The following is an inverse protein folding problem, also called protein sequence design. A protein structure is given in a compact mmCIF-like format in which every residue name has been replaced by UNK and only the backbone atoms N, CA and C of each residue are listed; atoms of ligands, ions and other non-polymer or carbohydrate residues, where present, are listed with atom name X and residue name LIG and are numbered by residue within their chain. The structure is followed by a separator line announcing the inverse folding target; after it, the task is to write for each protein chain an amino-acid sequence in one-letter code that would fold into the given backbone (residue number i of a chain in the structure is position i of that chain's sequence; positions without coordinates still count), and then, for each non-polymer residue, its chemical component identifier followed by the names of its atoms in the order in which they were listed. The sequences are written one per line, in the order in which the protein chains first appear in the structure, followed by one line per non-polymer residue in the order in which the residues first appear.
data_IF_543325542523
#
_entry.id   IF_543325542523
#
_cell.length_a   1.000
_cell.length_b   1.000
_cell.length_c   1.000
_cell.angle_alpha   90.00
_cell.angle_beta   90.00
_cell.angle_gamma   90.00
#
_symmetry.space_group_name_H-M   'P 1'
#
loop_
_entity.id
_entity.type
_entity.pdbx_description
1 polymer ?
#
# COMPACT_ATOMS: atom_id res chain seq x y z
N UNK A 1 -31.97 7.07 4.88
CA UNK A 1 -30.99 6.86 4.02
C UNK A 1 -30.23 5.71 4.75
N UNK A 2 -29.85 5.01 4.05
CA UNK A 2 -28.52 4.06 4.41
C UNK A 2 -27.23 4.48 4.23
N UNK A 3 -26.48 4.72 5.07
CA UNK A 3 -25.10 5.51 5.30
C UNK A 3 -24.06 4.76 4.25
N UNK A 4 -23.53 4.89 3.57
CA UNK A 4 -22.62 4.48 2.62
C UNK A 4 -21.63 3.83 3.53
N UNK A 5 -21.66 2.46 3.62
CA UNK A 5 -20.99 1.46 4.16
C UNK A 5 -19.76 1.15 3.31
N UNK A 6 -18.41 1.24 3.84
CA UNK A 6 -17.26 0.67 2.61
C UNK A 6 -16.84 -0.23 3.61
N UNK A 7 -15.67 -1.53 2.87
CA UNK A 7 -15.00 -2.07 3.27
C UNK A 7 -13.78 -1.63 2.34
N UNK A 8 -12.46 -1.51 2.95
CA UNK A 8 -11.15 -1.14 2.22
C UNK A 8 -10.67 -2.13 2.50
N UNK A 9 -10.25 -2.54 1.72
CA UNK A 9 -9.08 -3.50 1.35
C UNK A 9 -7.45 -2.73 1.21
N UNK A 10 -6.84 -2.68 1.83
CA UNK A 10 -5.65 -2.61 2.05
C UNK A 10 -4.66 -3.97 1.01
N UNK A 11 -3.94 -3.76 0.32
CA UNK A 11 -3.06 -4.60 -0.34
C UNK A 11 -1.87 -4.30 -0.60
N UNK A 12 -0.65 -4.79 -0.57
CA UNK A 12 0.64 -4.53 -0.77
C UNK A 12 1.87 -5.43 -0.96
N UNK A 13 3.12 -6.43 -1.80
CA UNK A 13 3.92 -7.25 -1.03
C UNK A 13 4.35 -6.65 0.02
N UNK A 14 5.58 -7.66 0.82
CA UNK A 14 6.43 -7.34 1.73
C UNK A 14 7.27 -6.02 1.77
N UNK A 15 7.39 -5.49 2.70
CA UNK A 15 8.14 -4.45 2.80
C UNK A 15 8.30 -2.82 2.30
N UNK A 16 6.45 -2.91 1.65
CA UNK A 16 6.17 -1.57 1.01
C UNK A 16 5.29 -1.07 1.97
N UNK A 17 5.69 -0.72 3.48
CA UNK A 17 5.60 0.24 4.47
C UNK A 17 4.28 -0.34 5.00
N UNK A 18 3.57 -0.71 4.88
CA UNK A 18 1.93 -1.37 5.17
C UNK A 18 2.31 -1.39 6.76
N UNK A 19 2.91 -1.94 7.18
CA UNK A 19 2.95 -1.70 9.19
C UNK A 19 3.28 -0.30 9.43
N UNK A 20 4.10 0.51 9.09
CA UNK A 20 4.12 1.81 9.51
C UNK A 20 3.38 2.47 9.44
N UNK A 21 2.95 2.36 7.90
CA UNK A 21 1.58 3.60 7.64
C UNK A 21 0.30 2.83 8.42
N UNK A 22 0.30 1.75 9.14
CA UNK A 22 -0.61 1.52 9.67
C UNK A 22 -0.43 1.55 11.18
N UNK A 23 0.69 1.74 12.11
CA UNK A 23 0.74 2.09 13.32
C UNK A 23 0.81 4.16 13.56
N UNK A 24 1.19 4.29 12.33
CA UNK A 24 0.67 5.60 12.30
C UNK A 24 -0.56 5.97 12.12
N UNK A 25 -1.41 5.54 11.30
CA UNK A 25 -3.43 5.68 10.68
C UNK A 25 -3.40 5.33 12.15
N UNK A 26 -3.07 4.49 12.99
CA UNK A 26 -3.76 3.93 14.69
C UNK A 26 -3.55 5.12 15.55
N UNK A 27 -2.29 5.65 15.66
CA UNK A 27 -1.62 6.80 16.23
C UNK A 27 -2.28 7.97 16.03
N UNK A 28 -2.79 8.39 14.91
CA UNK A 28 -3.33 9.84 14.41
C UNK A 28 -4.76 9.45 14.53
N UNK A 29 -5.49 8.43 15.03
CA UNK A 29 -6.68 8.11 15.47
C UNK A 29 -7.07 7.90 16.70
N UNK A 30 -5.75 7.87 17.09
CA UNK A 30 -5.85 7.67 19.00
C UNK A 30 -6.02 9.04 19.38
N UNK A 31 -5.59 9.70 18.87
CA UNK A 31 -4.93 11.63 19.41
C UNK A 31 -5.79 12.24 18.62
N UNK A 32 -6.58 11.94 18.07
CA UNK A 32 -7.95 12.24 17.37
C UNK A 32 -7.20 13.67 16.10
N UNK A 33 -5.76 13.64 15.93
CA UNK A 33 -5.50 14.65 15.11
C UNK A 33 -5.33 14.39 13.50
N UNK A 34 -6.70 14.26 13.22
CA UNK A 34 -7.17 13.64 12.01
C UNK A 34 -8.21 13.69 11.51
N UNK A 35 -8.71 13.45 10.05
CA UNK A 35 -10.17 13.89 9.33
C UNK A 35 -11.37 12.35 10.03
N UNK A 36 -10.59 11.26 10.21
CA UNK A 36 -11.00 9.98 10.55
C UNK A 36 -11.30 10.17 12.16
N UNK A 37 -12.26 9.05 12.31
CA UNK A 37 -11.88 8.73 13.70
C UNK A 37 -12.39 7.07 14.03
N UNK A 38 -11.90 6.87 15.34
CA UNK A 38 -12.51 4.91 14.93
C UNK A 38 -13.59 4.99 15.97
N UNK A 39 -14.69 4.37 14.92
CA UNK A 39 -16.05 3.93 15.42
C UNK A 39 -16.55 2.89 15.81
N UNK A 40 -15.69 2.03 16.60
CA UNK A 40 -15.80 0.67 17.11
C UNK A 40 -14.17 -0.08 17.58
N UNK A 41 -14.31 -0.96 18.06
CA UNK A 41 -13.53 -1.66 18.99
C UNK A 41 -12.10 -2.31 17.29
N UNK A 42 -11.15 -1.81 16.81
CA UNK A 42 -10.37 -2.69 15.77
C UNK A 42 -9.95 -3.81 16.40
N UNK A 43 -10.13 -4.47 15.50
CA UNK A 43 -9.70 -6.54 15.86
C UNK A 43 -8.23 -6.25 15.88
N UNK A 44 -7.50 -7.53 16.76
CA UNK A 44 -6.66 -7.81 16.40
C UNK A 44 -4.72 -6.50 16.53
N UNK A 45 -4.71 -5.70 16.83
CA UNK A 45 -3.68 -4.79 17.04
C UNK A 45 -2.57 -4.86 17.33
N UNK A 46 -2.03 -6.05 17.71
CA UNK A 46 -0.95 -6.57 18.42
C UNK A 46 0.19 -6.16 17.43
N UNK A 47 0.43 -6.54 16.17
CA UNK A 47 1.88 -6.12 15.39
C UNK A 47 1.90 -4.57 15.14
N UNK A 48 0.56 -3.74 15.26
CA UNK A 48 0.28 -2.45 15.00
C UNK A 48 0.82 -1.90 16.41
N UNK A 49 0.66 -2.21 17.42
CA UNK A 49 0.94 -1.60 18.93
C UNK A 49 2.66 -1.78 19.50
N UNK A 50 2.86 -2.86 18.84
CA UNK A 50 4.41 -3.10 18.47
C UNK A 50 4.90 -2.08 17.65
N UNK A 51 5.00 -2.37 16.84
CA UNK A 51 5.26 -1.10 15.45
C UNK A 51 4.86 0.16 15.97
N UNK A 52 3.91 0.65 16.63
CA UNK A 52 3.58 2.28 17.49
C UNK A 52 4.78 2.05 18.39
N UNK A 53 5.17 1.12 19.18
CA UNK A 53 5.96 1.01 20.46
C UNK A 53 7.19 1.54 20.04
N UNK A 54 7.95 0.74 18.55
CA UNK A 54 8.86 1.25 18.22
C UNK A 54 9.43 2.69 17.59
N UNK A 55 7.91 2.99 17.27
CA UNK A 55 7.73 4.79 16.19
C UNK A 55 8.27 6.00 17.78
N UNK A 56 7.21 5.50 19.06
CA UNK A 56 7.61 6.42 19.85
C UNK A 56 8.75 6.56 20.47
N UNK A 57 9.24 5.38 20.12
CA UNK A 57 10.63 5.03 20.51
C UNK A 57 11.97 6.14 20.13
N UNK A 58 11.20 6.34 18.87
CA UNK A 58 12.33 6.35 17.41
C UNK A 58 12.85 6.09 16.46
N UNK A 59 12.05 4.66 17.07
CA UNK A 59 13.33 3.69 16.02
C UNK A 59 11.93 2.64 15.20
N UNK A 60 12.86 2.40 13.92
CA UNK A 60 11.98 1.60 12.80
C UNK A 60 11.54 0.17 13.58
N UNK A 61 10.38 -0.22 13.46
CA UNK A 61 10.06 -1.36 13.75
C UNK A 61 10.73 -2.60 13.22
N UNK A 62 10.43 -3.82 13.53
CA UNK A 62 11.01 -4.93 12.53
C UNK A 62 9.72 -5.56 11.50
N UNK A 63 10.30 -6.56 10.74
CA UNK A 63 9.79 -7.12 9.79
C UNK A 63 8.53 -7.77 10.90
N UNK A 64 7.27 -8.00 10.52
CA UNK A 64 6.05 -8.44 11.46
C UNK A 64 6.34 -10.04 10.86
N UNK A 65 6.51 -10.50 12.23
CA UNK A 65 6.70 -12.18 12.06
C UNK A 65 5.30 -13.12 11.73
N UNK A 66 5.27 -13.71 10.38
CA UNK A 66 4.27 -14.27 9.55
C UNK A 66 3.68 -15.44 10.46
N UNK A 67 3.46 -15.45 11.61
CA UNK A 67 3.78 -16.89 11.83
C UNK A 67 1.91 -17.32 12.27
N UNK A 68 1.05 -15.93 12.72
CA UNK A 68 -0.23 -16.51 12.71
C UNK A 68 -0.96 -15.31 11.94
N UNK A 69 -2.25 -16.04 11.30
CA UNK A 69 -2.89 -15.63 9.97
C UNK A 69 -3.88 -14.80 11.22
N UNK A 70 -3.66 -13.71 11.13
CA UNK A 70 -4.58 -12.85 11.72
C UNK A 70 -4.89 -11.25 11.20
N UNK A 71 -6.36 -10.91 10.76
CA UNK A 71 -6.75 -9.65 10.18
C UNK A 71 -6.48 -8.92 11.19
N UNK A 72 -6.46 -7.89 10.63
CA UNK A 72 -7.22 -6.20 11.90
C UNK A 72 -8.10 -5.79 10.63
N UNK A 73 -8.92 -5.60 11.66
CA UNK A 73 -10.32 -4.94 11.03
C UNK A 73 -10.73 -3.66 11.56
N UNK A 74 -10.41 -2.44 10.76
CA UNK A 74 -10.63 -1.33 11.48
C UNK A 74 -12.21 -0.52 11.83
N UNK A 75 -12.90 -0.48 12.62
CA UNK A 75 -14.15 0.35 11.91
C UNK A 75 -14.29 2.05 11.92
N UNK A 76 -13.67 2.56 11.33
CA UNK A 76 -13.62 3.88 11.07
C UNK A 76 -14.78 4.63 10.65
N UNK A 77 -14.66 6.11 10.94
CA UNK A 77 -15.97 7.38 10.65
C UNK A 77 -15.25 8.63 10.66
N UNK A 78 -15.95 9.26 9.55
CA UNK A 78 -15.48 10.88 9.23
C UNK A 78 -16.65 11.72 9.79
N UNK A 79 -16.66 12.53 9.51
CA UNK A 79 -17.29 13.84 10.46
C UNK A 79 -18.42 13.77 9.69
N UNK A 80 -18.64 13.35 8.24
CA UNK A 80 -19.83 13.58 7.64
C UNK A 80 -21.21 12.32 7.98
N UNK A 81 -20.37 11.51 8.70
CA UNK A 81 -20.82 10.38 9.28
C UNK A 81 -20.60 9.24 7.93
N UNK A 82 -19.65 9.06 7.33
CA UNK A 82 -19.62 8.16 6.58
C UNK A 82 -18.74 6.92 7.01
N UNK A 83 -19.02 5.78 6.91
CA UNK A 83 -18.26 4.58 7.61
C UNK A 83 -17.48 3.95 6.75
N UNK A 84 -16.23 3.21 6.81
CA UNK A 84 -15.64 2.54 6.65
C UNK A 84 -15.25 1.14 7.31
N UNK A 85 -14.83 -0.09 6.75
CA UNK A 85 -13.93 -1.21 7.56
C UNK A 85 -12.82 -1.19 6.94
N UNK A 86 -12.01 -0.69 7.35
CA UNK A 86 -10.68 -0.64 7.26
C UNK A 86 -9.55 -2.13 7.21
N UNK A 87 -8.90 -3.04 6.15
CA UNK A 87 -8.87 -3.86 6.13
C UNK A 87 -7.71 -4.60 5.64
N UNK A 88 -6.70 -5.09 7.12
CA UNK A 88 -5.68 -5.28 6.83
C UNK A 88 -5.42 -7.13 6.44
N UNK A 89 -5.32 -7.54 5.51
CA UNK A 89 -5.49 -9.03 5.38
C UNK A 89 -4.13 -9.77 5.90
N UNK A 90 -3.00 -9.08 5.99
CA UNK A 90 -1.90 -9.89 6.32
C UNK A 90 -0.61 -8.66 6.53
N UNK A 91 -0.29 -8.79 7.77
CA UNK A 91 1.06 -8.38 7.94
C UNK A 91 2.31 -7.83 7.15
N UNK A 92 2.73 -9.37 7.13
CA UNK A 92 4.09 -9.73 6.74
C UNK A 92 3.78 -9.08 5.05
N UNK A 93 2.83 -9.39 4.31
CA UNK A 93 3.21 -9.39 2.56
C UNK A 93 3.12 -10.49 2.15
N UNK A 94 3.65 -11.60 3.04
CA UNK A 94 3.94 -13.17 2.55
C UNK A 94 2.60 -13.69 1.98
N UNK A 95 1.05 -13.68 2.18
CA UNK A 95 0.22 -13.95 1.23
C UNK A 95 -0.06 -13.47 0.28
N UNK A 96 0.59 -12.31 0.06
CA UNK A 96 0.26 -11.45 -1.32
C UNK A 96 1.47 -11.78 -2.52
N UNK A 97 2.52 -12.16 -2.10
CA UNK A 97 4.04 -13.20 -2.45
C UNK A 97 3.41 -14.53 -2.78
N UNK A 98 2.66 -15.13 -1.81
CA UNK A 98 1.84 -16.94 -2.36
C UNK A 98 1.03 -16.74 -3.03
N UNK A 99 -0.09 -15.49 -3.27
CA UNK A 99 -1.21 -15.22 -4.80
C UNK A 99 -0.16 -15.50 -5.99
N UNK A 100 0.62 -14.03 -5.99
CA UNK A 100 1.36 -13.95 -6.80
C UNK A 100 1.95 -15.14 -7.60
N UNK A 101 3.71 -15.86 -6.65
CA UNK A 101 4.20 -16.94 -7.45
C UNK A 101 3.33 -18.26 -6.96
N UNK A 102 2.70 -18.33 -6.09
CA UNK A 102 1.97 -19.97 -6.13
C UNK A 102 0.88 -20.45 -6.65
N UNK A 103 -0.19 -18.95 -6.92
CA UNK A 103 -1.57 -19.00 -7.49
C UNK A 103 -2.57 -19.75 -6.51
N UNK A 104 -2.11 -19.84 -5.23
CA UNK A 104 -3.10 -20.65 -3.83
C UNK A 104 -3.87 -19.17 -3.37
N UNK A 105 -4.99 -19.21 -3.38
CA UNK A 105 -5.64 -18.63 -2.86
C UNK A 105 -6.40 -18.91 -1.90
N UNK A 106 -6.41 -18.35 -0.30
CA UNK A 106 -6.50 -18.91 0.91
C UNK A 106 -8.38 -18.26 0.78
N UNK A 107 -9.36 -19.22 1.32
CA UNK A 107 -10.49 -18.72 1.46
C UNK A 107 -11.41 -17.83 2.01
N UNK A 108 -10.67 -16.99 2.91
CA UNK A 108 -10.80 -15.99 3.55
C UNK A 108 -10.02 -14.78 2.91
N UNK A 109 -9.21 -14.80 1.81
CA UNK A 109 -9.14 -13.91 0.29
C UNK A 109 -9.85 -13.74 -0.52
N UNK A 110 -10.80 -14.89 -0.43
CA UNK A 110 -12.06 -14.88 -1.54
C UNK A 110 -13.31 -14.08 -1.02
N UNK A 111 -13.27 -14.24 0.27
CA UNK A 111 -14.47 -13.67 0.86
C UNK A 111 -14.32 -11.90 1.48
N UNK A 112 -12.79 -11.81 1.61
CA UNK A 112 -12.34 -10.49 1.86
C UNK A 112 -12.74 -9.68 0.59
N UNK A 113 -12.57 -10.37 -0.67
CA UNK A 113 -11.99 -9.59 -2.11
C UNK A 113 -13.62 -9.59 -2.67
N UNK A 114 -14.45 -10.26 -2.37
CA UNK A 114 -16.38 -10.13 -2.19
C UNK A 114 -16.97 -9.27 -1.17
N UNK A 115 -16.27 -9.00 -0.28
CA UNK A 115 -16.79 -8.54 0.29
C UNK A 115 -16.66 -6.35 0.13
N UNK A 116 -15.00 -6.44 -0.11
CA UNK A 116 -14.06 -5.25 -0.08
C UNK A 116 -15.11 -4.14 -1.28
N UNK A 117 -15.45 -3.32 -0.98
CA UNK A 117 -16.10 -2.22 -1.86
C UNK A 117 -15.29 -0.99 -2.40
N UNK A 118 -14.02 -1.29 -1.95
CA UNK A 118 -12.91 -0.51 -2.25
C UNK A 118 -11.69 -0.96 -2.02
N UNK A 119 -9.82 -0.77 -2.78
CA UNK A 119 -9.20 -1.49 -2.88
C UNK A 119 -8.40 -0.49 -2.80
N UNK A 120 -7.04 -0.48 -1.67
CA UNK A 120 -5.53 0.28 -1.92
C UNK A 120 -4.90 -0.23 -2.13
N UNK A 121 -3.75 0.03 -2.94
CA UNK A 121 -2.86 -0.78 -3.17
C UNK A 121 -1.42 0.03 -3.18
N UNK A 122 -0.11 0.00 -1.47
CA UNK A 122 0.71 0.03 -1.45
C UNK A 122 1.81 -0.29 -2.36
N UNK A 123 2.45 0.55 -2.74
CA UNK A 123 3.78 0.40 -3.52
C UNK A 123 4.70 1.20 -3.06
N UNK A 124 6.29 0.63 -2.65
CA UNK A 124 6.93 1.51 -2.88
C UNK A 124 7.88 1.12 -3.95
N UNK A 125 8.43 2.37 -4.60
CA UNK A 125 9.07 2.43 -6.11
C UNK A 125 10.68 2.03 -5.69
N UNK A 126 10.93 2.59 -4.75
CA UNK A 126 12.81 2.55 -4.56
C UNK A 126 12.93 0.82 -4.47
N UNK A 127 12.00 0.05 -3.82
CA UNK A 127 12.41 -1.39 -4.23
C UNK A 127 12.11 -1.67 -4.79
N UNK A 128 11.96 -1.40 -5.85
CA UNK A 128 11.21 -2.45 -7.54
C UNK A 128 12.69 -2.53 -7.96
N UNK A 129 12.53 -3.98 -8.25
CA UNK A 129 14.15 -4.02 -9.07
C UNK A 129 13.42 -3.99 -10.74
N UNK A 130 14.30 -2.86 -11.47
CA UNK A 130 14.46 -2.56 -13.02
C UNK A 130 14.92 -3.45 -13.24
N UNK A 131 14.89 -4.39 -13.80
CA UNK A 131 15.68 -5.60 -14.74
C UNK A 131 15.87 -4.79 -15.71
N UNK A 132 17.04 -4.50 -15.93
CA UNK A 132 17.80 -4.01 -17.64
C UNK A 132 17.15 -4.63 -18.76
N UNK A 133 16.07 -4.81 -19.46
CA UNK A 133 15.51 -5.51 -20.58
C UNK A 133 16.71 -6.19 -21.43
N UNK A 134 16.53 -7.19 -21.86
CA UNK A 134 17.08 -7.50 -22.85
C UNK A 134 17.59 -6.82 -24.31
N UNK A 135 16.53 -5.86 -24.61
CA UNK A 135 17.02 -4.20 -25.53
C UNK A 135 17.49 -3.75 -25.04
N UNK A 136 17.66 -3.30 -23.95
CA UNK A 136 17.99 -2.06 -23.22
C UNK A 136 19.83 -2.01 -23.11
N UNK A 137 19.95 -3.58 -23.21
CA UNK A 137 21.30 -3.85 -22.56
C UNK A 137 22.50 -4.11 -24.58
N UNK A 138 23.52 -3.10 -24.38
CA UNK A 138 24.54 -3.18 -25.33
C UNK A 138 24.57 -4.21 -25.54
N UNK A 139 24.79 -4.40 -27.36
CA UNK A 139 25.19 -5.79 -27.05
C UNK A 139 26.60 -6.53 -27.10
N UNK A 140 27.16 -5.91 -26.99
CA UNK A 140 28.89 -6.07 -26.10
C UNK A 140 28.48 -6.76 -25.04
N UNK A 141 27.53 -6.76 -24.23
CA UNK A 141 27.32 -7.49 -22.89
C UNK A 141 27.43 -8.76 -22.99
N UNK A 142 26.67 -9.12 -24.07
CA UNK A 142 26.47 -10.32 -24.20
C UNK A 142 27.41 -11.02 -24.76
N UNK A 143 28.56 -10.67 -25.20
CA UNK A 143 30.22 -11.37 -25.34
C UNK A 143 30.96 -11.62 -24.54
N UNK A 144 30.92 -11.45 -22.86
CA UNK A 144 31.24 -12.06 -22.22
C UNK A 144 30.38 -12.75 -21.04
N UNK A 145 29.56 -13.46 -21.90
CA UNK A 145 29.06 -14.66 -21.22
C UNK A 145 29.67 -16.51 -21.19
N UNK A 146 31.18 -15.51 -20.71
CA UNK A 146 31.87 -17.28 -20.44
C UNK A 146 30.97 -18.17 -19.46
N UNK A 147 30.85 -19.05 -18.99
CA UNK A 147 30.71 -19.80 -18.28
C UNK A 147 29.78 -19.67 -16.76
N UNK A 148 28.88 -18.82 -16.96
CA UNK A 148 27.95 -18.43 -15.50
C UNK A 148 26.68 -19.59 -15.69
N UNK A 149 27.08 -20.34 -14.45
CA UNK A 149 26.43 -21.69 -14.58
C UNK A 149 25.68 -21.71 -13.30
N UNK A 150 24.63 -22.61 -13.18
CA UNK A 150 22.81 -21.70 -12.67
C UNK A 150 22.15 -20.83 -13.58
N UNK A 151 20.84 -21.85 -14.49
CA UNK A 151 19.93 -20.91 -14.96
C UNK A 151 19.43 -19.88 -14.45
N UNK A 152 19.59 -18.25 -14.45
CA UNK A 152 18.61 -17.54 -13.43
C UNK A 152 17.46 -18.11 -13.49
N UNK A 153 16.62 -18.18 -12.44
CA UNK A 153 15.52 -18.41 -12.32
C UNK A 153 14.44 -17.20 -13.20
N UNK A 154 13.75 -17.11 -13.91
CA UNK A 154 12.80 -16.29 -14.45
C UNK A 154 12.02 -15.87 -13.62
N UNK A 155 12.28 -14.72 -12.80
CA UNK A 155 11.35 -13.95 -11.90
C UNK A 155 10.38 -12.70 -12.44
N UNK A 156 9.50 -12.73 -12.42
CA UNK A 156 8.47 -11.75 -12.89
C UNK A 156 8.79 -10.20 -11.90
N UNK A 157 8.90 -9.28 -13.20
CA UNK A 157 9.58 -7.97 -12.97
C UNK A 157 8.47 -7.38 -12.08
N UNK A 158 8.78 -6.31 -11.35
CA UNK A 158 8.04 -5.80 -10.09
C UNK A 158 6.44 -5.73 -10.31
N UNK A 159 6.68 -4.68 -11.63
CA UNK A 159 5.13 -4.35 -12.30
C UNK A 159 4.69 -5.25 -13.09
N UNK A 160 5.10 -6.46 -13.42
CA UNK A 160 4.49 -7.63 -13.95
C UNK A 160 3.75 -8.68 -12.72
N UNK A 161 4.41 -8.47 -11.53
CA UNK A 161 3.81 -8.87 -10.21
C UNK A 161 2.55 -8.18 -9.69
N UNK A 162 2.66 -6.93 -9.70
CA UNK A 162 1.56 -5.77 -9.57
C UNK A 162 0.06 -6.23 -10.46
N UNK A 163 0.15 -5.85 -11.36
CA UNK A 163 -0.31 -6.19 -12.44
C UNK A 163 -0.94 -8.04 -12.18
N UNK A 164 -0.51 -9.21 -12.15
CA UNK A 164 -0.95 -9.98 -11.68
C UNK A 164 -1.44 -10.03 -10.26
N UNK A 165 -1.27 -9.74 -9.20
CA UNK A 165 -1.96 -9.51 -7.84
C UNK A 165 -3.62 -8.69 -8.59
N UNK A 166 -3.34 -7.82 -9.08
CA UNK A 166 -5.13 -7.17 -9.71
C UNK A 166 -5.56 -7.88 -10.03
N UNK A 167 -5.20 -8.85 -11.22
CA UNK A 167 -5.53 -9.93 -12.17
C UNK A 167 -6.19 -10.94 -11.32
N UNK A 168 -5.53 -11.31 -10.12
CA UNK A 168 -6.00 -12.25 -9.60
C UNK A 168 -7.14 -11.88 -8.22
N UNK A 169 -7.06 -10.88 -7.69
CA UNK A 169 -8.11 -9.61 -6.86
C UNK A 169 -9.17 -9.87 -8.10
N UNK A 170 -9.05 -8.96 -9.42
CA UNK A 170 -10.33 -8.93 -9.99
C UNK A 170 -11.17 -10.46 -10.13
N UNK A 171 -10.32 -11.66 -10.73
CA UNK A 171 -10.75 -12.82 -11.05
C UNK A 171 -11.85 -13.33 -9.37
N UNK A 172 -11.20 -13.31 -8.38
CA UNK A 172 -11.91 -13.44 -7.12
C UNK A 172 -12.72 -12.90 -6.99
N UNK A 173 -13.19 -11.36 -7.33
CA UNK A 173 -14.19 -10.69 -7.02
C UNK A 173 -15.05 -11.09 -8.24
N UNK A 174 -14.90 -11.94 -9.31
CA UNK A 174 -15.83 -12.25 -10.45
C UNK A 174 -15.95 -10.97 -11.52
N UNK A 175 -15.03 -9.91 -11.25
CA UNK A 175 -15.38 -8.88 -11.78
C UNK A 175 -15.53 -9.17 -13.80
N UNK A 176 -15.75 -8.27 -14.67
CA UNK A 176 -15.86 -8.35 -15.61
C UNK A 176 -14.97 -6.82 -16.28
N UNK A 177 -14.02 -6.98 -17.42
CA UNK A 177 -13.45 -5.92 -18.08
C UNK A 177 -13.87 -5.72 -19.12
N UNK A 178 -15.46 -5.71 -19.53
CA UNK A 178 -16.33 -5.34 -20.66
C UNK A 178 -16.13 -3.80 -20.80
N UNK A 179 -15.81 -3.03 -19.57
CA UNK A 179 -15.80 -1.67 -19.38
C UNK A 179 -14.82 -1.75 -17.72
N UNK A 180 -14.96 -0.28 -18.09
CA UNK A 180 -13.63 0.55 -16.81
C UNK A 180 -14.81 0.38 -15.41
N UNK A 181 -14.30 -0.53 -14.80
CA UNK A 181 -14.81 -0.41 -13.26
C UNK A 181 -14.47 0.90 -12.30
N UNK A 182 -16.30 1.10 -12.12
CA UNK A 182 -16.39 2.10 -10.89
C UNK A 182 -16.46 1.52 -9.68
N UNK A 183 -16.58 0.27 -9.12
CA UNK A 183 -16.47 -0.53 -8.45
C UNK A 183 -15.50 -1.77 -8.35
N UNK A 184 -14.61 -2.34 -7.10
CA UNK A 184 -13.99 -1.58 -6.64
C UNK A 184 -13.35 -0.49 -7.08
N UNK A 185 -13.66 0.62 -6.66
CA UNK A 185 -12.70 1.91 -6.75
C UNK A 185 -11.35 1.65 -6.27
N UNK A 186 -10.35 1.88 -6.83
CA UNK A 186 -8.78 1.75 -6.96
C UNK A 186 -8.21 3.18 -6.16
N UNK A 187 -7.43 2.89 -5.21
CA UNK A 187 -6.41 3.72 -4.77
C UNK A 187 -4.93 3.26 -5.00
N UNK A 188 -3.85 3.83 -5.34
CA UNK A 188 -2.74 4.03 -5.12
C UNK A 188 -2.03 4.40 -4.12
N UNK A 189 -1.34 4.24 -3.23
CA UNK A 189 -0.31 4.68 -2.71
C UNK A 189 1.06 4.62 -2.78
N UNK A 190 1.46 5.41 -3.30
CA UNK A 190 2.90 5.43 -3.21
C UNK A 190 4.06 5.58 -2.18
N UNK A 191 3.90 4.59 -1.22
CA UNK A 191 4.95 5.27 0.21
C UNK A 191 6.20 5.06 -0.43
N UNK A 192 6.72 5.77 1.10
CA UNK A 192 7.95 6.21 1.55
C UNK A 192 8.18 7.00 0.35
N UNK A 193 7.43 8.29 0.42
CA UNK A 193 7.40 9.28 -0.88
C UNK A 193 8.68 10.39 -0.22
N UNK A 194 8.78 10.71 0.78
CA UNK A 194 9.93 11.16 1.50
C UNK A 194 11.41 10.63 0.85
N UNK A 195 11.46 9.45 0.43
CA UNK A 195 12.71 8.99 -0.28
C UNK A 195 12.94 8.88 -1.69
N UNK A 196 12.18 9.88 -2.47
CA UNK A 196 12.06 9.89 -3.73
C UNK A 196 12.37 11.16 -4.23
N UNK A 197 12.23 12.64 -3.76
CA UNK A 197 13.19 13.85 -3.49
C UNK A 197 12.86 14.43 -5.20
N UNK A 198 11.36 14.09 -5.52
CA UNK A 198 10.89 14.62 -6.54
C UNK A 198 9.54 15.47 -6.44
N UNK A 199 9.56 16.65 -7.13
CA UNK A 199 8.34 17.80 -7.45
C UNK A 199 7.24 16.78 -8.40
N UNK A 200 7.49 15.54 -8.88
CA UNK A 200 6.07 15.48 -10.22
C UNK A 200 5.02 14.90 -9.15
N UNK A 201 4.09 14.66 -9.94
CA UNK A 201 2.43 14.39 -9.28
C UNK A 201 2.77 12.92 -9.02
N UNK A 202 1.98 11.96 -8.14
CA UNK A 202 2.10 10.63 -7.95
C UNK A 202 1.57 9.75 -9.29
N UNK A 203 0.90 10.30 -10.24
CA UNK A 203 0.11 9.88 -11.38
C UNK A 203 1.29 9.98 -12.28
N UNK A 204 2.04 10.85 -12.51
CA UNK A 204 2.74 11.25 -13.72
C UNK A 204 4.47 10.39 -13.09
N UNK A 205 4.33 10.32 -12.00
CA UNK A 205 5.81 9.34 -11.30
C UNK A 205 5.43 8.21 -11.89
N UNK A 206 4.09 7.30 -10.88
CA UNK A 206 3.71 6.05 -11.64
C UNK A 206 3.79 5.57 -12.81
N UNK A 207 3.49 7.11 -13.84
CA UNK A 207 2.85 6.54 -15.60
C UNK A 207 4.84 6.49 -15.76
N UNK A 208 5.92 7.31 -15.02
CA UNK A 208 7.25 6.86 -15.70
C UNK A 208 8.04 6.17 -14.84
N UNK A 209 7.64 5.50 -14.00
CA UNK A 209 8.38 4.26 -13.11
C UNK A 209 7.73 3.26 -13.66
N UNK A 210 6.23 2.94 -13.42
CA UNK A 210 5.44 1.41 -13.86
C UNK A 210 4.46 1.67 -15.28
N UNK A 211 5.20 2.22 -16.17
CA UNK A 211 4.26 2.37 -17.35
C UNK A 211 3.17 1.15 -17.77
N UNK A 212 3.49 -0.40 -17.40
CA UNK A 212 2.49 -1.26 -17.62
C UNK A 212 1.85 -1.11 -16.39
N UNK A 213 2.01 -1.09 -15.39
CA UNK A 213 0.89 -1.23 -14.06
C UNK A 213 -0.09 0.10 -14.54
N UNK A 214 0.70 0.84 -14.90
CA UNK A 214 -0.48 2.36 -14.67
C UNK A 214 -1.44 2.36 -16.21
N UNK A 215 -0.75 1.61 -17.59
CA UNK A 215 -2.11 1.42 -18.54
C UNK A 215 -2.64 0.42 -18.41
N UNK A 216 -2.62 -0.60 -17.41
CA UNK A 216 -3.52 -2.09 -16.97
C UNK A 216 -4.55 -1.12 -16.19
N UNK A 217 -4.07 -0.44 -15.04
CA UNK A 217 -4.84 0.12 -13.55
C UNK A 217 -5.93 1.49 -14.58
N UNK A 218 -5.39 2.27 -15.71
CA UNK A 218 -6.40 3.01 -15.99
C UNK A 218 -7.09 2.83 -17.37
N UNK A 219 -6.85 1.66 -17.91
CA UNK A 219 -7.61 0.87 -18.88
C UNK A 219 -8.88 0.23 -18.31
N UNK A 220 -8.89 -0.16 -16.60
CA UNK A 220 -9.76 -1.26 -16.05
C UNK A 220 -10.25 -0.35 -15.17
N UNK A 221 -10.15 0.61 -14.70
CA UNK A 221 -10.60 1.35 -13.72
C UNK A 221 -11.01 2.92 -14.35
N UNK A 222 -12.55 3.20 -13.62
CA UNK A 222 -12.97 4.52 -14.12
C UNK A 222 -12.34 5.82 -13.96
N UNK A 223 -12.04 5.77 -12.50
CA UNK A 223 -11.20 6.45 -11.77
C UNK A 223 -10.57 6.37 -10.54
N UNK A 224 -9.29 5.51 -11.13
CA UNK A 224 -8.57 5.43 -10.07
C UNK A 224 -7.03 6.60 -9.92
N UNK A 225 -7.03 6.65 -8.15
CA UNK A 225 -6.28 7.74 -7.38
C UNK A 225 -4.96 7.29 -7.32
N UNK A 226 -4.73 8.20 -7.29
CA UNK A 226 -2.76 8.10 -7.13
C UNK A 226 -2.14 8.88 -6.24
N UNK A 227 -1.91 8.32 -4.98
CA UNK A 227 -1.28 9.71 -3.85
C UNK A 227 -0.05 9.29 -3.43
N UNK A 228 1.05 10.30 -3.11
CA UNK A 228 2.19 9.95 -2.58
C UNK A 228 2.04 9.96 -1.29
N UNK A 229 2.50 8.95 -0.50
CA UNK A 229 2.56 8.55 1.03
C UNK A 229 4.39 8.38 1.63
N UNK A 230 3.99 9.31 2.92
CA UNK A 230 5.21 9.30 3.68
C UNK A 230 5.12 9.42 4.84
N UNK A 231 5.26 8.27 5.79
CA UNK A 231 4.21 7.81 7.15
C UNK A 231 5.04 8.36 8.04
N UNK A 232 6.43 8.48 7.68
CA UNK A 232 7.62 8.40 8.52
C UNK A 232 8.31 10.08 8.56
N UNK A 233 8.23 10.23 7.43
CA UNK A 233 8.69 11.76 7.09
C UNK A 233 10.10 11.95 6.91
N UNK A 234 11.02 10.54 7.23
CA UNK A 234 12.26 10.32 7.21
C UNK A 234 12.25 8.75 7.56
N UNK A 235 13.51 8.26 6.99
CA UNK A 235 14.53 7.00 7.59
C UNK A 235 14.60 7.17 9.07
N UNK A 236 13.80 5.95 9.47
CA UNK A 236 14.21 5.48 11.01
C UNK A 236 15.31 4.10 11.26
N UNK A 237 16.32 4.59 12.28
CA UNK A 237 16.94 3.18 11.98
C UNK A 237 16.20 2.23 12.92
N UNK A 238 16.32 0.96 13.12
CA UNK A 238 16.52 -0.20 14.15
C UNK A 238 16.90 -0.40 15.57
N UNK A 239 17.82 0.36 15.22
CA UNK A 239 18.88 0.12 16.76
C UNK A 239 19.01 1.86 17.20
N UNK A 240 18.76 2.55 16.32
CA UNK A 240 19.46 4.31 16.89
C UNK A 240 17.87 4.81 17.10
N UNK A 241 18.33 5.63 18.01
CA UNK A 241 17.11 6.32 18.73
C UNK A 241 17.20 8.13 17.66
N UNK A 242 16.34 8.53 16.74
CA UNK A 242 15.49 9.59 16.67
C UNK A 242 15.46 10.02 17.23
N UNK A 243 16.09 11.33 18.13
CA UNK A 243 15.85 11.74 19.54
C UNK A 243 14.31 12.60 19.03
N UNK A 244 14.52 13.34 17.94
CA UNK A 244 13.58 14.59 17.65
C UNK A 244 12.10 13.70 17.65
N UNK A 245 12.10 12.75 16.46
CA UNK A 245 10.78 11.85 16.60
C UNK A 245 10.45 11.23 17.62
N UNK A 246 11.29 10.92 18.70
CA UNK A 246 10.56 10.09 19.81
C UNK A 246 10.19 11.43 20.88
N UNK A 247 10.83 12.79 20.86
CA UNK A 247 10.31 14.15 21.64
C UNK A 247 9.17 14.60 21.26
N UNK A 248 8.87 14.78 19.82
CA UNK A 248 8.10 15.09 19.58
C UNK A 248 6.84 14.45 19.45
N UNK A 249 7.11 13.40 19.55
CA UNK A 249 6.05 11.73 19.19
C UNK A 249 5.69 11.30 17.61
N UNK A 250 5.34 10.38 17.57
CA UNK A 250 5.23 9.98 16.39
C UNK A 250 3.82 10.32 15.26
N UNK A 251 3.07 11.09 16.11
CA UNK A 251 2.41 12.50 15.99
C UNK A 251 3.26 13.41 15.25
N UNK A 252 3.13 14.42 14.19
CA UNK A 252 3.46 15.88 13.80
C UNK A 252 4.74 15.35 13.22
N UNK A 253 4.58 14.04 12.77
CA UNK A 253 5.47 13.78 11.13
C UNK A 253 4.63 12.85 10.48
N UNK A 254 5.09 12.64 9.11
CA UNK A 254 4.17 11.82 8.02
C UNK A 254 3.80 12.64 7.01
N UNK A 255 3.20 12.33 6.28
CA UNK A 255 2.05 13.37 4.68
C UNK A 255 1.89 12.65 4.08
N UNK A 256 1.17 13.40 3.13
CA UNK A 256 0.62 12.68 1.94
C UNK A 256 0.41 13.46 0.48
N UNK A 257 0.98 13.43 -0.54
CA UNK A 257 1.01 14.19 -1.30
C UNK A 257 -0.04 13.72 -2.41
N UNK A 258 -1.41 14.88 -2.81
CA UNK A 258 -2.62 14.61 -3.07
C UNK A 258 -2.20 14.79 -4.82
N UNK A 259 -3.42 14.10 -5.68
CA UNK A 259 -3.18 14.35 -6.86
C UNK A 259 -3.19 15.56 -7.88
N UNK A 260 -2.91 16.73 -7.17
CA UNK A 260 -2.95 18.05 -7.53
C UNK A 260 -2.00 18.68 -7.18
N UNK A 261 -0.56 17.17 -6.48
CA UNK A 261 0.92 18.43 -5.83
C UNK A 261 -0.07 18.99 -4.39
N UNK A 262 -1.23 18.82 -3.72
CA UNK A 262 -1.28 19.58 -2.27
C UNK A 262 -0.31 18.31 -1.26
N UNK A 263 0.66 19.12 -0.61
CA UNK A 263 0.93 18.37 0.83
C UNK A 263 0.09 18.40 1.77
N UNK A 264 -0.52 17.41 2.47
CA UNK A 264 -1.34 17.23 3.36
C UNK A 264 -0.42 16.77 4.72
N UNK A 265 -0.37 16.83 6.24
CA UNK A 265 0.29 16.41 7.27
C UNK A 265 -0.87 15.01 7.69
N UNK A 266 -2.22 15.21 7.31
CA UNK A 266 -3.24 13.99 7.39
C UNK A 266 -3.08 12.55 6.62
N UNK A 267 -2.45 11.91 7.32
CA UNK A 267 -2.10 10.68 6.39
C UNK A 267 -3.21 9.94 6.03
N UNK A 268 -4.66 9.83 7.10
CA UNK A 268 -5.30 9.38 6.97
C UNK A 268 -7.07 10.13 5.66
N UNK A 269 -6.26 11.18 5.24
CA UNK A 269 -6.88 11.90 4.19
C UNK A 269 -7.19 10.95 2.72
N UNK A 270 -6.11 10.15 2.53
CA UNK A 270 -6.31 8.88 1.24
C UNK A 270 -7.80 8.18 1.51
N UNK A 271 -7.98 7.68 2.69
CA UNK A 271 -8.74 6.66 3.00
C UNK A 271 -10.60 7.47 3.02
N UNK A 272 -10.32 8.84 3.73
CA UNK A 272 -11.31 9.99 3.74
C UNK A 272 -11.82 10.50 1.92
N UNK A 273 -10.45 10.55 1.54
CA UNK A 273 -11.10 10.96 -0.17
C UNK A 273 -11.79 9.77 -0.83
N UNK A 274 -11.09 8.45 -0.22
CA UNK A 274 -11.89 7.19 -0.57
C UNK A 274 -13.42 7.20 -0.36
N UNK A 275 -13.45 7.04 0.69
CA UNK A 275 -14.87 7.13 1.26
C UNK A 275 -16.00 8.27 0.29
N UNK A 276 -15.44 9.16 0.41
CA UNK A 276 -16.45 10.62 -0.42
C UNK A 276 -16.60 10.17 -1.13
N UNK A 277 -15.87 9.42 -2.43
CA UNK A 277 -16.07 8.99 -4.07
C UNK A 277 -15.01 8.87 -4.91
N UNK A 278 -13.66 9.70 -4.46
CA UNK A 278 -12.78 9.74 -5.55
C UNK A 278 -13.21 11.24 -6.32
N UNK A 279 -12.48 11.97 -6.60
CA UNK A 279 -11.99 13.36 -7.18
C UNK A 279 -12.48 13.02 -8.62
#
# INVERSE_FOLDING_TARGET
MVADQHTILLVGESNVGKTHYGAQFLKRLMVKACALKMSGAPTNLEAFTTALSCLTEGKSTDHTPASTYVESVWPIRDEAGRYAELVWPDYGGEQVRHLVTQRRIPTAWRERVLGATDWVLLIRLHSLRFDDDLFSRPLQSFATVESLGEATSYELSDQARSVELLQMLLYLAQLHLDRPLRKPRLMILLSCWDELETTELPADLLASRLPMLWSFVRSNWASPTVIGLSALERALSKTDVDQEYAIRGPEEFGYVVLPDGEKSADITLPIQRLMIGGV
#
